data_IF_355634631598
#
_entry.id   IF_355634631598
#
_cell.length_a   1.000
_cell.length_b   1.000
_cell.length_c   1.000
_cell.angle_alpha   90.00
_cell.angle_beta   90.00
_cell.angle_gamma   90.00
#
_symmetry.space_group_name_H-M   'P 1'
#
loop_
_entity.id
_entity.type
_entity.pdbx_description
1 polymer ?
#
# COMPACT_ATOMS: atom_id res chain seq x y z
N UNK A 1 -1.27 -37.88 -14.63
CA UNK A 1 -2.08 -36.99 -15.48
C UNK A 1 -3.56 -36.85 -14.33
N UNK A 2 -4.13 -37.41 -13.50
CA UNK A 2 -5.27 -37.44 -12.27
C UNK A 2 -4.81 -35.94 -11.70
N UNK A 3 -4.00 -36.22 -11.07
CA UNK A 3 -3.59 -34.48 -9.76
C UNK A 3 -3.88 -33.59 -11.13
N UNK A 4 -3.14 -33.44 -12.18
CA UNK A 4 -2.48 -31.89 -12.92
C UNK A 4 -4.38 -31.75 -13.64
N UNK A 5 -5.24 -32.79 -13.77
CA UNK A 5 -6.48 -32.67 -14.42
C UNK A 5 -7.31 -32.23 -13.35
N UNK A 6 -7.31 -32.71 -12.12
CA UNK A 6 -8.16 -32.91 -11.12
C UNK A 6 -7.50 -30.53 -10.31
N UNK A 7 -6.15 -30.70 -10.50
CA UNK A 7 -5.83 -29.32 -10.12
C UNK A 7 -6.22 -27.78 -11.41
N UNK A 8 -6.38 -28.27 -12.54
CA UNK A 8 -6.97 -27.27 -13.31
C UNK A 8 -8.26 -27.29 -13.51
N UNK A 9 -9.40 -28.42 -13.51
CA UNK A 9 -10.83 -28.09 -12.64
C UNK A 9 -10.72 -27.15 -11.76
N UNK A 10 -10.82 -28.01 -10.54
CA UNK A 10 -10.27 -26.40 -9.47
C UNK A 10 -10.07 -25.32 -9.71
N UNK A 11 -9.00 -24.84 -10.42
CA UNK A 11 -8.34 -23.55 -10.71
C UNK A 11 -9.82 -22.88 -11.62
N UNK A 12 -10.49 -23.13 -12.70
CA UNK A 12 -11.50 -23.39 -13.49
C UNK A 12 -13.32 -22.70 -12.52
N UNK A 13 -12.94 -23.80 -11.42
CA UNK A 13 -14.19 -23.80 -10.78
C UNK A 13 -14.37 -22.75 -9.95
N UNK A 14 -13.18 -22.15 -9.34
CA UNK A 14 -12.68 -20.69 -8.61
C UNK A 14 -12.79 -19.57 -9.49
N UNK A 15 -12.40 -19.70 -10.70
CA UNK A 15 -12.79 -18.72 -11.73
C UNK A 15 -13.99 -17.97 -11.87
N UNK A 16 -15.37 -19.29 -11.59
CA UNK A 16 -16.47 -19.10 -11.76
C UNK A 16 -17.03 -18.51 -10.70
N UNK A 17 -16.52 -19.30 -9.33
CA UNK A 17 -17.05 -18.86 -7.91
C UNK A 17 -16.39 -17.72 -7.42
N UNK A 18 -15.23 -16.86 -8.07
CA UNK A 18 -14.99 -15.66 -7.38
C UNK A 18 -15.56 -14.76 -7.64
N UNK A 19 -16.26 -14.03 -8.91
CA UNK A 19 -17.28 -13.01 -9.16
C UNK A 19 -18.66 -13.46 -8.86
N UNK A 20 -19.09 -15.21 -8.96
CA UNK A 20 -20.13 -14.93 -7.93
C UNK A 20 -20.31 -14.37 -6.48
N UNK A 21 -19.06 -14.84 -5.68
CA UNK A 21 -18.88 -13.95 -4.35
C UNK A 21 -18.71 -12.36 -4.09
N UNK A 22 -17.92 -11.88 -4.99
CA UNK A 22 -17.82 -10.49 -5.26
C UNK A 22 -19.19 -9.99 -5.29
N UNK A 23 -19.93 -10.52 -6.17
CA UNK A 23 -21.35 -10.27 -6.52
C UNK A 23 -22.00 -10.26 -5.62
N UNK A 24 -22.06 -11.61 -4.77
CA UNK A 24 -22.89 -11.69 -3.49
C UNK A 24 -22.07 -10.25 -2.14
N UNK A 25 -21.40 -9.97 -2.05
CA UNK A 25 -20.52 -9.77 -1.15
C UNK A 25 -21.05 -8.16 -1.17
N UNK A 26 -20.86 -7.68 -2.66
CA UNK A 26 -21.18 -6.53 -3.17
C UNK A 26 -23.06 -5.91 -2.99
N UNK A 27 -24.04 -7.14 -3.67
CA UNK A 27 -24.85 -7.49 -2.89
C UNK A 27 -25.65 -6.96 -1.89
N UNK A 28 -25.22 -7.80 -0.93
CA UNK A 28 -25.60 -8.36 0.87
C UNK A 28 -24.89 -7.19 1.33
N UNK A 29 -24.08 -6.07 0.81
CA UNK A 29 -23.65 -5.24 1.77
C UNK A 29 -24.32 -4.24 3.01
N UNK A 30 -25.52 -4.26 2.60
CA UNK A 30 -25.94 -3.23 3.19
C UNK A 30 -26.66 -4.12 4.65
N UNK A 31 -26.46 -5.35 3.75
CA UNK A 31 -27.56 -6.63 5.03
C UNK A 31 -26.83 -6.78 5.99
N UNK A 32 -25.41 -6.88 5.78
CA UNK A 32 -24.09 -7.17 6.78
C UNK A 32 -23.83 -6.50 7.89
N UNK A 33 -24.05 -5.01 7.26
CA UNK A 33 -23.79 -3.41 7.67
C UNK A 33 -25.34 -3.73 9.07
N UNK A 34 -26.42 -3.72 8.20
CA UNK A 34 -27.27 -3.97 9.31
C UNK A 34 -27.20 -5.06 10.20
N UNK A 35 -26.41 -5.97 9.77
CA UNK A 35 -26.36 -7.03 10.96
C UNK A 35 -25.85 -6.93 12.16
N UNK A 36 -24.06 -6.24 11.63
CA UNK A 36 -23.28 -5.73 12.27
C UNK A 36 -23.78 -4.67 13.76
N UNK A 37 -24.62 -3.62 13.13
CA UNK A 37 -25.78 -2.68 13.75
C UNK A 37 -27.01 -3.31 15.08
N UNK A 38 -27.62 -4.46 14.55
CA UNK A 38 -28.19 -5.32 15.99
C UNK A 38 -27.27 -6.46 16.42
N UNK A 39 -25.98 -6.86 15.90
CA UNK A 39 -25.20 -7.91 16.85
C UNK A 39 -24.17 -7.26 17.96
N UNK A 40 -24.30 -5.70 17.18
CA UNK A 40 -23.55 -4.38 18.35
C UNK A 40 -24.62 -4.08 19.72
N UNK A 41 -23.76 -3.84 20.96
CA UNK A 41 -24.75 -3.07 22.10
C UNK A 41 -24.20 -1.93 21.77
N UNK A 42 -23.45 -1.54 20.96
CA UNK A 42 -22.95 -0.21 20.89
C UNK A 42 -24.12 1.16 19.91
N UNK A 43 -24.16 2.25 20.00
CA UNK A 43 -24.98 3.04 19.13
C UNK A 43 -24.99 2.78 17.76
N UNK A 44 -26.29 2.61 17.05
CA UNK A 44 -26.09 2.13 15.70
C UNK A 44 -25.60 3.37 15.35
N UNK A 45 -25.56 4.47 15.43
CA UNK A 45 -24.65 5.14 14.55
C UNK A 45 -22.94 5.16 14.72
N UNK A 46 -22.63 4.97 15.71
CA UNK A 46 -21.06 4.79 15.61
C UNK A 46 -20.89 3.70 14.72
N UNK A 47 -21.61 2.33 15.08
CA UNK A 47 -21.40 0.75 14.04
C UNK A 47 -21.63 1.83 12.39
N UNK A 48 -22.40 2.60 12.33
CA UNK A 48 -22.79 2.48 11.07
C UNK A 48 -21.20 3.37 10.40
N UNK A 49 -21.11 4.47 11.02
CA UNK A 49 -19.62 5.11 10.77
C UNK A 49 -18.47 4.52 10.78
N UNK A 50 -18.53 3.42 11.75
CA UNK A 50 -17.31 2.41 11.42
C UNK A 50 -16.98 1.74 10.14
N UNK A 51 -17.85 1.38 9.65
CA UNK A 51 -18.71 0.15 8.36
C UNK A 51 -18.31 1.56 7.50
N UNK A 52 -18.61 2.88 7.34
CA UNK A 52 -18.35 3.11 6.01
C UNK A 52 -16.72 3.91 6.18
N UNK A 53 -16.18 3.87 7.19
CA UNK A 53 -14.73 4.45 7.81
C UNK A 53 -14.14 3.19 6.82
N UNK A 54 -14.59 2.18 7.54
CA UNK A 54 -13.36 0.69 7.02
C UNK A 54 -13.77 0.72 5.33
N UNK A 55 -14.59 0.56 4.78
CA UNK A 55 -15.05 1.03 3.49
C UNK A 55 -14.95 1.86 2.73
N UNK A 56 -14.44 3.01 3.29
CA UNK A 56 -13.57 4.09 2.61
C UNK A 56 -12.26 3.91 2.46
N UNK A 57 -11.70 3.51 3.71
CA UNK A 57 -10.33 3.04 3.97
C UNK A 57 -9.61 1.55 2.41
N UNK A 58 -10.48 0.75 2.67
CA UNK A 58 -10.52 -0.57 1.31
C UNK A 58 -10.06 0.36 0.11
N UNK A 59 -11.59 1.27 -0.05
CA UNK A 59 -11.58 1.58 -1.34
C UNK A 59 -10.97 2.14 -1.97
N UNK A 60 -10.46 2.98 -0.58
CA UNK A 60 -9.50 4.11 -1.49
C UNK A 60 -7.90 3.25 -1.77
N UNK A 61 -7.56 2.32 -0.78
CA UNK A 61 -6.24 1.52 -0.57
C UNK A 61 -6.38 0.59 -2.41
N UNK A 62 -7.60 0.02 -2.72
CA UNK A 62 -7.99 -0.87 -3.98
C UNK A 62 -7.44 0.12 -5.13
N UNK A 63 -8.52 1.00 -5.46
CA UNK A 63 -8.13 2.05 -6.36
C UNK A 63 -7.38 2.96 -6.21
N UNK A 64 -6.63 3.44 -5.48
CA UNK A 64 -5.58 3.67 -5.32
C UNK A 64 -4.44 3.24 -5.84
N UNK A 65 -3.96 1.65 -5.47
CA UNK A 65 -3.27 0.90 -6.09
C UNK A 65 -3.47 0.29 -7.24
N UNK A 66 -4.52 -0.06 -7.87
CA UNK A 66 -4.65 0.13 -9.81
C UNK A 66 -3.96 1.74 -10.13
N UNK A 67 -4.58 3.04 -9.86
CA UNK A 67 -3.78 4.11 -9.99
C UNK A 67 -2.46 4.27 -10.23
N UNK A 68 -2.22 3.82 -9.21
CA UNK A 68 -0.21 3.74 -8.87
C UNK A 68 0.64 3.33 -9.52
N UNK A 69 -0.18 1.62 -9.67
CA UNK A 69 0.24 0.31 -10.99
C UNK A 69 0.01 1.11 -12.19
N UNK A 70 -1.16 1.35 -12.63
CA UNK A 70 -0.86 2.23 -14.27
C UNK A 70 0.00 3.16 -14.15
N UNK A 71 0.13 4.06 -13.20
CA UNK A 71 0.98 5.43 -13.23
C UNK A 71 2.66 4.44 -13.99
N UNK A 72 2.40 3.80 -12.84
CA UNK A 72 3.87 2.67 -13.20
C UNK A 72 4.69 2.45 -14.20
N UNK A 73 3.22 1.38 -14.44
CA UNK A 73 3.65 0.46 -15.81
C UNK A 73 3.83 1.51 -17.00
N UNK A 74 2.93 2.87 -17.20
CA UNK A 74 3.61 3.68 -18.25
C UNK A 74 4.64 4.32 -17.86
N UNK A 75 5.08 5.09 -16.89
CA UNK A 75 5.96 5.36 -16.90
C UNK A 75 7.15 3.97 -17.23
N UNK A 76 7.52 3.30 -16.62
CA UNK A 76 7.93 2.19 -17.06
C UNK A 76 8.32 1.80 -18.69
N UNK A 77 7.12 1.64 -18.98
CA UNK A 77 6.88 1.14 -20.49
C UNK A 77 6.94 2.37 -21.57
N UNK A 78 6.98 3.33 -20.99
CA UNK A 78 7.59 5.02 -22.15
C UNK A 78 9.11 4.56 -22.28
N UNK A 79 9.54 4.20 -20.62
CA UNK A 79 11.29 4.12 -21.00
C UNK A 79 11.78 3.02 -21.50
N UNK A 80 10.93 2.04 -21.23
CA UNK A 80 11.48 0.59 -22.28
C UNK A 80 10.79 0.85 -24.04
N UNK A 81 9.77 1.40 -24.23
CA UNK A 81 10.01 1.64 -25.64
C UNK A 81 10.99 2.85 -26.19
N UNK A 82 10.91 4.11 -25.52
CA UNK A 82 12.41 4.53 -25.81
C UNK A 82 13.80 4.13 -26.09
N UNK A 83 14.09 3.01 -25.06
CA UNK A 83 15.17 2.24 -25.04
C UNK A 83 15.26 1.13 -26.14
N UNK A 84 14.49 1.18 -27.35
CA UNK A 84 14.16 0.26 -28.17
C UNK A 84 14.22 -1.50 -27.83
N UNK A 85 13.37 -1.67 -26.50
CA UNK A 85 13.09 -2.85 -25.67
C UNK A 85 12.37 -3.29 -26.49
N UNK A 86 12.53 -4.45 -26.96
CA UNK A 86 11.89 -5.67 -28.18
C UNK A 86 9.75 -5.76 -27.68
N UNK A 87 10.14 -6.27 -26.46
CA UNK A 87 9.29 -6.42 -25.46
C UNK A 87 8.68 -5.64 -25.27
N UNK A 88 8.82 -4.06 -24.87
CA UNK A 88 8.36 -3.20 -23.86
C UNK A 88 6.92 -3.44 -23.09
N UNK A 89 6.26 -3.56 -24.43
CA UNK A 89 4.53 -3.65 -23.50
C UNK A 89 4.39 -5.31 -23.11
N UNK A 90 5.13 -6.06 -23.37
CA UNK A 90 5.15 -6.87 -22.42
C UNK A 90 5.68 -7.01 -21.02
N UNK A 91 6.82 -6.30 -20.90
CA UNK A 91 7.76 -6.23 -19.64
C UNK A 91 7.15 -5.05 -18.77
N UNK A 92 6.15 -3.51 -19.57
CA UNK A 92 5.34 -2.84 -18.34
C UNK A 92 4.05 -3.46 -18.50
N UNK A 93 3.53 -4.27 -19.22
CA UNK A 93 2.45 -5.06 -18.44
C UNK A 93 2.88 -6.32 -17.00
N UNK A 94 3.93 -6.65 -17.20
CA UNK A 94 4.70 -7.48 -16.14
C UNK A 94 5.13 -6.87 -15.05
N UNK A 95 5.68 -5.73 -15.15
CA UNK A 95 5.76 -4.89 -13.97
C UNK A 95 4.54 -4.05 -13.42
N UNK A 96 3.62 -3.93 -14.16
CA UNK A 96 1.76 -3.48 -13.60
C UNK A 96 1.88 -4.94 -12.61
N UNK A 97 1.79 -6.10 -13.37
CA UNK A 97 0.95 -7.30 -12.69
C UNK A 97 1.70 -7.24 -11.20
N UNK A 98 3.21 -7.22 -11.48
CA UNK A 98 3.79 -7.27 -9.93
C UNK A 98 3.92 -6.88 -9.43
N UNK A 99 4.00 -5.13 -9.54
CA UNK A 99 3.23 -3.96 -8.90
C UNK A 99 2.04 -4.20 -7.53
N UNK A 100 0.94 -5.31 -8.09
CA UNK A 100 -0.07 -5.49 -7.33
C UNK A 100 0.65 -6.09 -5.47
N UNK A 101 1.98 -6.74 -6.17
CA UNK A 101 2.77 -7.59 -4.79
C UNK A 101 3.43 -6.45 -4.05
N UNK A 102 2.89 -5.94 -2.98
CA UNK A 102 3.98 -5.02 -2.73
C UNK A 102 4.92 -5.13 -2.21
N UNK A 103 6.72 -4.15 -2.65
CA UNK A 103 7.78 -4.49 -2.16
C UNK A 103 8.17 -5.61 -3.11
N UNK A 104 7.89 -6.68 -2.79
CA UNK A 104 8.36 -8.27 -3.59
C UNK A 104 8.24 -7.84 -5.31
N UNK A 105 7.16 -7.53 -5.53
CA UNK A 105 6.80 -7.68 -6.90
C UNK A 105 7.53 -6.00 -7.90
N UNK A 106 7.59 -5.31 -7.50
CA UNK A 106 9.05 -4.91 -7.86
C UNK A 106 10.30 -5.24 -8.15
N UNK A 107 10.66 -5.83 -6.87
CA UNK A 107 12.00 -6.41 -6.77
C UNK A 107 12.06 -7.15 -7.78
N UNK A 108 11.26 -8.54 -8.02
CA UNK A 108 11.29 -9.53 -9.13
C UNK A 108 11.38 -8.86 -10.39
N UNK A 109 10.08 -7.63 -10.91
CA UNK A 109 10.07 -7.30 -12.06
C UNK A 109 11.40 -6.72 -12.72
N UNK A 110 11.85 -5.64 -11.59
CA UNK A 110 13.54 -4.88 -12.12
C UNK A 110 14.13 -5.89 -12.29
N UNK A 111 14.60 -6.94 -11.33
CA UNK A 111 15.55 -7.80 -11.79
C UNK A 111 15.78 -8.53 -12.78
N UNK A 112 14.18 -9.02 -13.02
CA UNK A 112 14.24 -9.94 -14.79
C UNK A 112 13.73 -8.75 -16.08
N UNK A 113 13.89 -8.22 -16.15
CA UNK A 113 13.72 -6.61 -16.96
C UNK A 113 15.34 -6.42 -17.43
N UNK A 114 16.17 -6.20 -16.15
CA UNK A 114 17.20 -5.44 -15.86
C UNK A 114 17.94 -7.09 -16.81
N UNK A 115 17.87 -7.98 -16.29
CA UNK A 115 18.15 -9.30 -16.56
C UNK A 115 18.08 -10.02 -18.26
N UNK A 116 16.91 -8.99 -18.94
CA UNK A 116 16.66 -9.06 -20.10
C UNK A 116 17.61 -8.29 -21.34
N UNK A 117 17.56 -7.04 -20.40
CA UNK A 117 18.60 -5.92 -21.45
C UNK A 117 19.87 -6.15 -21.04
N UNK A 118 20.56 -6.55 -19.77
CA UNK A 118 21.92 -7.17 -19.96
C UNK A 118 21.95 -8.06 -20.95
N UNK A 119 21.23 -9.02 -21.06
CA UNK A 119 21.80 -10.40 -21.88
C UNK A 119 20.93 -10.26 -23.59
N UNK A 120 20.29 -9.01 -23.96
CA UNK A 120 19.85 -8.64 -25.25
C UNK A 120 20.86 -7.43 -26.01
N UNK A 121 21.91 -6.93 -25.30
CA UNK A 121 22.82 -5.54 -25.38
C UNK A 121 23.94 -5.69 -24.93
N UNK A 122 24.94 -5.62 -26.25
CA UNK A 122 25.89 -5.55 -26.18
C UNK A 122 27.20 -4.71 -25.16
N UNK A 123 26.11 -3.68 -24.39
CA UNK A 123 26.70 -2.92 -23.44
C UNK A 123 25.93 -2.69 -22.17
N UNK A 124 26.76 -2.96 -21.27
CA UNK A 124 26.63 -2.45 -20.00
C UNK A 124 26.04 -1.06 -19.52
N UNK A 125 26.13 -0.08 -20.41
CA UNK A 125 25.26 0.98 -20.30
C UNK A 125 23.82 0.35 -20.38
N UNK A 126 23.14 -0.18 -21.34
CA UNK A 126 21.81 -0.31 -21.14
C UNK A 126 21.04 -0.92 -19.64
N UNK A 127 22.05 -2.15 -19.07
CA UNK A 127 20.88 -2.73 -17.85
C UNK A 127 21.29 -1.60 -16.58
N UNK A 128 22.25 -0.71 -16.94
CA UNK A 128 23.02 0.60 -15.86
C UNK A 128 21.68 1.32 -15.95
N UNK A 129 21.61 2.20 -17.15
CA UNK A 129 20.34 2.71 -17.15
C UNK A 129 19.31 2.64 -16.83
N UNK A 130 18.85 1.15 -17.25
CA UNK A 130 17.28 0.30 -16.77
C UNK A 130 17.52 0.45 -14.90
N UNK A 131 18.28 -0.22 -14.82
CA UNK A 131 18.32 -0.09 -13.24
C UNK A 131 18.09 1.10 -12.49
N UNK A 132 19.01 2.02 -13.29
CA UNK A 132 18.91 3.78 -12.27
C UNK A 132 17.36 4.24 -12.65
N UNK A 133 16.99 4.19 -13.78
CA UNK A 133 15.26 4.27 -13.90
C UNK A 133 14.62 3.75 -13.17
N UNK A 134 14.35 2.69 -13.56
CA UNK A 134 13.05 2.12 -12.67
C UNK A 134 13.80 2.01 -10.85
N UNK A 135 14.66 2.36 -10.64
CA UNK A 135 15.03 2.64 -9.36
C UNK A 135 14.57 4.30 -8.91
N UNK A 136 14.77 5.15 -9.90
CA UNK A 136 14.19 6.54 -9.44
C UNK A 136 12.61 6.15 -9.97
N UNK A 137 11.96 5.55 -10.54
CA UNK A 137 10.21 5.59 -10.70
C UNK A 137 10.02 4.57 -9.67
N UNK A 138 10.57 3.58 -8.66
CA UNK A 138 10.36 3.32 -7.25
C UNK A 138 9.83 4.37 -6.43
N UNK A 139 11.43 5.13 -6.32
CA UNK A 139 11.38 6.38 -5.32
C UNK A 139 10.13 7.22 -5.22
N UNK A 140 9.97 7.54 -6.92
CA UNK A 140 8.72 8.25 -6.88
C UNK A 140 7.46 7.81 -6.75
N UNK A 141 7.22 6.26 -7.23
CA UNK A 141 6.01 6.11 -6.17
C UNK A 141 6.51 6.18 -4.98
N UNK A 142 7.34 5.31 -3.96
CA UNK A 142 7.05 5.53 -2.61
C UNK A 142 6.58 6.66 -1.95
N UNK A 143 7.87 8.14 -2.72
CA UNK A 143 7.58 9.10 -2.37
C UNK A 143 6.44 10.01 -2.81
N UNK A 144 6.18 9.53 -3.87
CA UNK A 144 5.64 10.86 -4.29
C UNK A 144 3.96 10.46 -5.18
N UNK A 145 4.00 9.47 -5.71
CA UNK A 145 2.25 8.73 -6.36
C UNK A 145 2.06 8.38 -5.01
N UNK A 146 2.18 7.09 -4.47
CA UNK A 146 1.64 6.68 -3.76
C UNK A 146 0.74 7.56 -2.46
N UNK A 147 1.77 8.43 -1.72
CA UNK A 147 0.79 9.57 -0.52
C UNK A 147 0.28 10.20 -1.59
N UNK A 148 0.01 11.04 -2.74
CA UNK A 148 -0.62 11.49 -2.92
C UNK A 148 -2.13 10.79 -4.11
N UNK A 149 -1.80 9.51 -3.86
CA UNK A 149 -3.08 8.82 -5.08
C UNK A 149 -3.15 7.81 -4.42
N UNK A 150 -2.83 7.21 -3.06
CA UNK A 150 -3.27 6.32 -1.82
C UNK A 150 -3.54 7.12 -0.71
N UNK A 151 -2.96 8.12 -0.51
CA UNK A 151 -2.61 8.83 0.77
C UNK A 151 -3.85 9.38 1.76
N UNK A 152 -3.09 9.74 2.94
CA UNK A 152 -4.08 9.66 4.20
C UNK A 152 -5.36 9.11 4.70
N UNK A 153 -5.24 7.82 3.80
CA UNK A 153 -6.54 7.24 4.77
C UNK A 153 -6.51 6.14 5.32
N UNK A 154 -4.95 5.26 4.98
CA UNK A 154 -4.78 4.05 5.42
C UNK A 154 -3.75 3.95 6.62
N UNK A 155 -2.84 5.70 6.61
CA UNK A 155 -2.24 5.64 8.25
C UNK A 155 -1.99 5.06 9.07
N UNK A 156 -1.18 4.05 8.58
CA UNK A 156 -0.45 2.94 8.98
C UNK A 156 1.67 2.83 8.68
N UNK A 157 2.00 3.36 9.90
CA UNK A 157 3.19 3.00 9.65
C UNK A 157 3.77 1.56 9.27
N UNK A 158 5.22 2.13 8.64
CA UNK A 158 6.03 0.78 7.45
C UNK A 158 5.88 -0.35 8.49
N UNK A 159 6.28 -0.46 9.50
CA UNK A 159 6.67 -1.63 10.39
C UNK A 159 5.30 -2.42 10.24
N UNK A 160 4.02 -1.81 10.67
CA UNK A 160 2.84 -2.46 10.70
C UNK A 160 2.26 -3.21 8.79
N UNK A 161 2.85 -2.11 8.04
CA UNK A 161 2.77 -2.58 6.55
C UNK A 161 3.44 -3.72 6.81
N UNK A 162 5.09 -3.94 6.78
CA UNK A 162 6.04 -5.35 6.85
C UNK A 162 5.32 -6.06 7.46
N UNK A 163 4.64 -6.00 8.50
CA UNK A 163 3.80 -7.15 9.72
C UNK A 163 3.00 -7.80 8.63
N UNK A 164 1.74 -6.79 7.76
CA UNK A 164 0.93 -7.27 7.84
C UNK A 164 1.01 -7.90 6.16
N UNK A 165 2.46 -7.82 5.37
CA UNK A 165 2.54 -8.26 4.40
C UNK A 165 2.93 -9.68 4.90
N UNK A 166 3.66 -9.49 5.47
CA UNK A 166 4.57 -11.15 6.29
C UNK A 166 3.28 -12.20 6.18
N UNK A 167 2.16 -11.57 7.68
CA UNK A 167 1.56 -12.50 7.83
C UNK A 167 0.36 -13.00 6.96
N UNK A 168 -0.04 -11.82 5.39
CA UNK A 168 -0.92 -12.03 4.56
C UNK A 168 -0.33 -13.01 3.29
N UNK A 169 1.14 -12.68 3.28
CA UNK A 169 2.07 -13.77 2.65
C UNK A 169 2.17 -15.31 3.31
N UNK A 170 1.84 -15.40 4.57
CA UNK A 170 1.88 -16.68 5.20
C UNK A 170 0.57 -17.21 5.04
N UNK A 171 -0.69 -16.51 5.34
CA UNK A 171 -2.02 -16.79 5.11
C UNK A 171 -3.04 -17.63 3.96
N UNK A 172 -2.38 -16.30 2.94
CA UNK A 172 -2.98 -16.52 1.98
C UNK A 172 -2.35 -16.20 0.38
N UNK A 173 -0.82 -16.14 0.60
CA UNK A 173 -0.04 -15.63 -0.42
C UNK A 173 -0.31 -14.62 -0.73
N UNK A 174 0.28 -14.08 -2.38
CA UNK A 174 -0.08 -13.08 -2.81
C UNK A 174 -1.18 -12.47 -2.41
N UNK A 175 -2.49 -12.83 -2.92
CA UNK A 175 -3.51 -12.44 -2.67
C UNK A 175 -3.31 -11.23 -1.03
N UNK A 176 -2.96 -12.32 -0.46
CA UNK A 176 -2.60 -11.82 1.63
C UNK A 176 -1.72 -10.32 1.50
N UNK A 177 -0.76 -10.87 0.71
CA UNK A 177 0.44 -9.20 1.14
C UNK A 177 -0.21 -8.32 0.66
N UNK A 178 -1.11 -7.85 0.03
CA UNK A 178 -1.87 -6.79 -0.74
C UNK A 178 -3.11 -6.44 0.03
N UNK A 179 -3.96 -7.89 0.44
CA UNK A 179 -5.02 -7.16 1.10
C UNK A 179 -4.85 -6.85 2.32
N UNK A 180 -3.96 -7.37 3.41
CA UNK A 180 -3.60 -7.52 4.86
C UNK A 180 -2.95 -6.04 5.13
N UNK A 181 -2.61 -5.13 3.89
CA UNK A 181 -2.51 -3.80 3.98
C UNK A 181 -3.64 -2.72 4.70
N UNK A 182 -4.35 -2.99 3.86
CA UNK A 182 -6.25 -2.04 4.26
C UNK A 182 -6.79 -2.96 5.56
N UNK A 183 -6.24 -4.02 5.86
CA UNK A 183 -7.16 -4.85 6.54
C UNK A 183 -6.14 -3.94 8.34
N UNK A 184 -4.95 -3.98 8.54
CA UNK A 184 -4.82 -3.23 9.34
C UNK A 184 -5.01 -1.60 9.34
N UNK A 185 -5.34 -0.87 8.14
CA UNK A 185 -6.05 0.39 7.94
C UNK A 185 -7.57 0.47 9.04
N UNK A 186 -8.20 -0.87 8.86
CA UNK A 186 -9.37 -1.49 9.57
C UNK A 186 -9.25 -1.41 11.06
N UNK A 187 -8.39 -2.34 11.30
CA UNK A 187 -7.90 -2.25 12.48
C UNK A 187 -7.77 -1.27 13.27
N UNK A 188 -6.69 -0.54 12.89
CA UNK A 188 -6.01 0.46 13.31
C UNK A 188 -7.58 1.40 13.74
N UNK A 189 -8.66 1.58 12.36
CA UNK A 189 -9.77 2.40 13.11
C UNK A 189 -10.70 1.80 13.81
N UNK A 190 -10.87 0.60 13.80
CA UNK A 190 -11.25 -0.60 15.23
C UNK A 190 -11.12 -0.06 16.32
N UNK A 191 -9.42 0.04 16.55
CA UNK A 191 -8.67 0.24 18.17
C UNK A 191 -8.96 1.85 18.26
N UNK A 192 -9.32 3.00 17.78
CA UNK A 192 -9.17 4.19 17.92
C UNK A 192 -10.53 4.51 18.64
N UNK A 193 -11.18 3.69 18.19
CA UNK A 193 -12.73 3.49 19.15
C UNK A 193 -12.66 3.07 20.34
N UNK A 194 -11.72 2.23 20.50
CA UNK A 194 -12.16 2.01 21.75
C UNK A 194 -11.20 2.56 22.85
N UNK A 195 -11.90 3.04 23.74
CA UNK A 195 -11.25 3.64 24.67
C UNK A 195 -9.88 2.90 25.28
N UNK A 196 -9.68 1.59 25.48
CA UNK A 196 -8.92 0.85 26.54
C UNK A 196 -7.77 0.39 25.25
N UNK A 197 -7.76 0.36 23.70
CA UNK A 197 -7.24 -0.39 23.26
C UNK A 197 -6.52 1.19 21.89
N UNK A 198 -6.44 2.53 22.57
CA UNK A 198 -6.65 3.23 21.99
C UNK A 198 -4.75 3.16 21.76
N UNK A 199 -3.92 3.35 22.93
CA UNK A 199 -2.86 2.93 22.79
C UNK A 199 -2.44 1.86 21.31
N UNK A 200 -2.79 0.73 21.08
CA UNK A 200 -2.18 -0.18 20.24
C UNK A 200 -2.49 0.91 18.91
N UNK A 201 -3.99 1.45 19.05
CA UNK A 201 -3.98 2.20 17.81
C UNK A 201 -2.93 3.17 16.90
N UNK A 202 -2.25 4.36 17.89
CA UNK A 202 -1.38 4.87 18.42
C UNK A 202 0.10 4.09 17.42
N UNK A 203 0.27 3.12 17.90
CA UNK A 203 1.21 2.22 17.89
C UNK A 203 0.98 1.87 15.93
N UNK A 204 -0.11 1.75 15.58
CA UNK A 204 -0.47 1.24 14.29
C UNK A 204 0.10 2.39 13.41
N UNK A 205 -0.57 3.63 13.96
CA UNK A 205 -0.03 5.13 13.14
C UNK A 205 0.98 5.82 12.97
N UNK A 206 0.99 6.34 11.60
CA UNK A 206 2.12 7.08 11.15
C UNK A 206 2.03 8.36 11.88
N UNK A 207 1.51 8.69 12.55
CA UNK A 207 1.57 10.15 13.47
C UNK A 207 2.95 10.08 14.50
N UNK A 208 4.07 10.68 13.64
CA UNK A 208 5.29 11.22 14.24
C UNK A 208 4.75 11.94 15.46
N UNK A 209 4.94 11.85 16.69
CA UNK A 209 4.60 12.55 17.76
C UNK A 209 5.64 13.87 17.33
N UNK A 210 4.94 15.29 17.56
CA UNK A 210 5.53 16.28 17.27
C UNK A 210 5.68 16.72 18.60
N UNK A 211 6.39 16.30 19.46
CA UNK A 211 7.15 16.89 20.46
C UNK A 211 6.91 18.13 20.86
N UNK A 212 6.07 18.56 22.12
CA UNK A 212 6.04 19.94 22.25
C UNK A 212 7.37 20.48 22.65
N UNK A 213 7.84 19.79 23.36
CA UNK A 213 9.48 20.29 23.06
C UNK A 213 10.48 20.43 22.29
N UNK A 214 9.65 20.97 21.18
CA UNK A 214 10.40 21.61 19.82
C UNK A 214 9.88 23.07 20.06
N UNK A 215 8.61 23.18 20.65
CA UNK A 215 7.89 24.33 20.75
C UNK A 215 8.36 25.11 22.14
N UNK A 216 9.09 24.37 22.99
CA UNK A 216 9.62 24.57 24.51
C UNK A 216 11.43 24.50 23.98
N UNK A 217 12.22 24.09 23.03
CA UNK A 217 13.14 24.38 22.49
C UNK A 217 13.61 25.85 22.22
N UNK A 218 12.89 25.92 21.33
CA UNK A 218 13.00 27.08 20.96
C UNK A 218 12.59 28.61 21.91
N UNK A 219 11.74 28.44 22.70
CA UNK A 219 10.91 29.30 23.80
C UNK A 219 12.48 29.54 25.00
N UNK A 220 13.07 28.12 25.19
CA UNK A 220 14.44 28.25 26.04
C UNK A 220 15.83 28.64 25.06
N UNK A 221 15.90 28.77 23.88
CA UNK A 221 16.74 29.19 23.17
C UNK A 221 17.01 30.92 22.93
N UNK A 222 15.45 31.26 22.86
CA UNK A 222 15.76 32.09 23.05
C UNK A 222 15.28 33.24 24.21
N UNK A 223 15.14 32.27 25.59
CA UNK A 223 15.69 32.83 26.61
C UNK A 223 16.76 32.69 27.17
N UNK A 224 17.41 32.09 26.42
CA UNK A 224 19.35 32.09 26.91
C UNK A 224 19.82 33.26 25.81
N UNK A 225 19.21 33.30 24.56
CA UNK A 225 19.81 34.57 23.23
C UNK A 225 19.60 36.06 24.23
N UNK A 226 18.33 35.78 24.69
CA UNK A 226 17.73 37.18 25.05
C UNK A 226 18.34 38.35 26.45
N UNK A 227 19.19 37.70 26.88
CA UNK A 227 20.68 38.39 28.19
C UNK A 227 21.29 38.41 28.00
N UNK A 228 21.61 39.58 27.04
CA UNK A 228 23.27 40.19 26.62
C UNK A 228 22.87 41.61 25.95
N UNK A 229 22.46 42.51 26.58
CA UNK A 229 22.42 44.49 26.07
C UNK A 229 21.47 44.86 26.41
N UNK A 230 20.61 45.01 28.08
CA UNK A 230 20.36 46.47 28.31
C UNK A 230 21.23 46.66 29.35
N UNK A 231 22.25 47.52 29.55
CA UNK A 231 23.06 48.36 30.23
C UNK A 231 24.01 49.34 30.11
N UNK A 232 23.84 50.84 30.08
CA UNK A 232 24.90 51.63 30.20
C UNK A 232 25.60 51.92 29.16
N UNK A 233 24.98 53.14 28.49
CA UNK A 233 25.07 54.57 29.68
C UNK A 233 26.46 54.67 29.34
#
# INVERSE_FOLDING_TARGET
>A
MNQTLFSTGKSLTLIGIIPLYIFLLIYYKDFFAEFLVRFSKRNNEEVLHWVSDSGKVIQAYLVGMVRVTGIVAFLAGIFFYLMGIKYFLLFAAFVAFMNLIPYVGVFISSVLVILYVFLTTDSLFYPVITFAVLWGIQLFENNVITPYVVGSKVKVNALAVIFAILIGGWLWGISGMMLFIPLVGVLKITLERSQNLKAFAYLLGDEVPVSEESENFWKVIKRRLGTSRSKKS
#
